data_IF_205228148329
#
_entry.id   IF_205228148329
#
_cell.length_a   1.000
_cell.length_b   1.000
_cell.length_c   1.000
_cell.angle_alpha   90.00
_cell.angle_beta   90.00
_cell.angle_gamma   90.00
#
_symmetry.space_group_name_H-M   'P 1'
#
loop_
_entity.id
_entity.type
_entity.pdbx_description
1 polymer ?
#
# COMPACT_ATOMS: atom_id res chain seq x y z
N UNK A 1 33.99 0.47 12.91
CA UNK A 1 33.27 0.72 13.95
C UNK A 1 32.56 2.44 13.10
N UNK A 2 31.82 2.53 12.04
CA UNK A 2 31.56 3.52 11.65
C UNK A 2 29.87 3.59 12.11
N UNK A 3 29.78 4.45 13.02
CA UNK A 3 28.73 4.45 13.85
C UNK A 3 27.34 5.66 12.73
N UNK A 4 26.92 4.99 12.00
CA UNK A 4 26.19 5.86 10.99
C UNK A 4 24.76 6.05 12.05
N UNK A 5 24.89 7.33 13.29
CA UNK A 5 23.85 7.92 13.78
C UNK A 5 22.99 8.74 12.53
N UNK A 6 22.12 8.34 11.51
CA UNK A 6 21.31 8.91 11.05
C UNK A 6 20.14 9.02 12.47
N UNK A 7 20.21 10.59 12.64
CA UNK A 7 19.68 11.50 13.35
C UNK A 7 18.19 11.54 12.65
N UNK A 8 17.40 10.84 12.56
CA UNK A 8 15.96 10.84 12.50
C UNK A 8 15.48 12.01 13.02
N UNK A 9 15.66 13.39 12.74
CA UNK A 9 14.94 13.94 12.70
C UNK A 9 13.72 13.84 12.27
N UNK A 10 12.76 13.73 12.65
CA UNK A 10 11.51 13.78 12.44
C UNK A 10 10.67 14.72 12.24
N UNK A 11 9.94 14.80 11.38
CA UNK A 11 9.12 15.98 11.76
C UNK A 11 8.17 16.05 12.83
N UNK A 12 8.09 17.04 13.72
CA UNK A 12 7.06 16.91 15.00
C UNK A 12 5.66 16.32 14.44
N UNK A 13 5.16 16.84 13.18
CA UNK A 13 3.50 16.21 13.05
C UNK A 13 3.71 15.52 11.99
N UNK A 14 4.23 14.13 11.91
CA UNK A 14 4.54 13.00 11.30
C UNK A 14 2.57 12.22 11.79
N UNK A 15 2.56 11.52 10.83
CA UNK A 15 1.17 10.46 10.94
C UNK A 15 1.54 9.47 12.29
N UNK A 16 2.56 8.69 12.28
CA UNK A 16 2.80 7.79 13.60
C UNK A 16 3.83 8.54 14.47
N UNK A 17 3.88 8.15 15.64
CA UNK A 17 4.73 9.49 16.27
C UNK A 17 6.19 9.09 16.21
N UNK A 18 6.98 10.03 16.36
CA UNK A 18 8.58 9.67 16.34
C UNK A 18 9.53 8.72 17.18
N UNK A 19 8.50 8.49 18.30
CA UNK A 19 9.07 7.73 19.61
C UNK A 19 9.28 6.60 18.63
N UNK A 20 7.79 5.76 18.00
CA UNK A 20 7.07 4.65 17.50
C UNK A 20 8.22 4.54 15.98
N UNK A 21 7.95 5.43 14.89
CA UNK A 21 8.99 5.12 13.91
C UNK A 21 10.58 4.83 14.36
N UNK A 22 11.31 5.48 15.52
CA UNK A 22 12.87 4.87 15.70
C UNK A 22 12.42 3.97 16.39
N UNK A 23 11.78 3.32 16.97
CA UNK A 23 11.40 1.71 17.60
C UNK A 23 11.20 0.52 16.64
N UNK A 24 10.67 1.31 15.19
CA UNK A 24 10.55 -0.14 14.28
C UNK A 24 11.79 -0.72 13.99
N UNK A 25 11.29 -2.32 14.24
CA UNK A 25 12.76 -3.41 13.76
C UNK A 25 12.28 -3.09 12.07
N UNK A 26 13.28 -3.26 11.26
CA UNK A 26 13.47 -3.65 9.65
C UNK A 26 14.27 -4.81 9.10
N UNK A 27 14.32 -5.39 8.81
CA UNK A 27 15.46 -6.43 7.94
C UNK A 27 15.43 -6.50 6.63
N UNK A 28 16.66 -7.30 6.30
CA UNK A 28 16.85 -7.29 5.09
C UNK A 28 15.35 -8.29 4.14
N UNK A 29 15.46 -7.68 2.86
CA UNK A 29 14.55 -8.84 2.38
C UNK A 29 15.35 -10.13 1.48
N UNK A 30 14.68 -11.40 1.78
CA UNK A 30 14.90 -12.35 1.25
C UNK A 30 15.44 -12.67 0.13
N UNK A 31 14.69 -12.08 -0.55
CA UNK A 31 14.51 -11.64 -2.19
C UNK A 31 14.48 -9.92 -2.83
N UNK A 32 15.59 -9.78 -3.39
CA UNK A 32 15.07 -8.22 -3.91
C UNK A 32 15.77 -8.18 -5.03
N UNK A 33 14.25 -8.11 -6.30
CA UNK A 33 15.06 -8.00 -7.52
C UNK A 33 13.75 -6.79 -8.26
N UNK A 34 14.29 -6.11 -9.08
CA UNK A 34 13.52 -5.31 -10.28
C UNK A 34 12.42 -4.35 -9.39
N UNK A 35 12.95 -4.09 -8.19
CA UNK A 35 11.76 -3.69 -7.91
C UNK A 35 10.91 -4.32 -6.62
N UNK A 36 10.83 -5.25 -6.36
CA UNK A 36 10.01 -6.45 -5.60
C UNK A 36 11.41 -6.91 -4.42
N UNK A 37 10.83 -6.69 -3.47
CA UNK A 37 10.85 -6.98 -1.73
C UNK A 37 10.72 -7.99 -1.82
N UNK A 38 11.00 -9.20 -1.01
CA UNK A 38 9.98 -10.30 -0.60
C UNK A 38 10.92 -10.35 1.03
N UNK A 39 10.13 -10.50 2.18
CA UNK A 39 10.44 -10.40 3.42
C UNK A 39 10.24 -11.47 3.82
N UNK A 40 8.92 -12.55 3.31
CA UNK A 40 8.64 -13.59 3.84
C UNK A 40 7.45 -14.76 2.73
N UNK A 41 8.24 -16.06 2.57
CA UNK A 41 7.40 -16.31 1.34
C UNK A 41 6.02 -16.47 2.06
N UNK A 42 5.38 -17.30 1.04
CA UNK A 42 4.28 -17.78 1.20
C UNK A 42 3.83 -18.96 2.18
N UNK A 43 2.66 -18.51 3.08
CA UNK A 43 2.41 -19.93 3.92
C UNK A 43 0.83 -20.26 3.14
N UNK A 44 0.99 -22.30 3.34
CA UNK A 44 0.00 -22.61 3.31
C UNK A 44 -1.65 -21.87 4.01
N UNK A 45 -2.43 -21.66 3.36
CA UNK A 45 -4.03 -21.55 4.01
C UNK A 45 -3.51 -20.14 4.69
N UNK A 46 -3.04 -18.94 4.41
CA UNK A 46 -3.02 -17.39 5.08
C UNK A 46 -3.86 -16.89 3.83
N UNK A 47 -4.11 -15.83 4.41
CA UNK A 47 -4.53 -14.69 3.30
C UNK A 47 -3.90 -13.98 3.54
N UNK A 48 -3.80 -12.80 2.40
CA UNK A 48 -2.78 -11.70 1.56
C UNK A 48 -3.78 -10.97 0.90
N UNK A 49 -3.83 -9.64 1.22
CA UNK A 49 -4.25 -8.45 0.42
C UNK A 49 -2.97 -7.56 -0.35
N UNK A 50 -3.28 -7.12 -1.75
CA UNK A 50 -2.26 -6.79 -2.17
C UNK A 50 -2.89 -5.04 -2.47
N UNK A 51 -2.44 -4.26 -1.97
CA UNK A 51 -2.92 -2.18 -1.86
C UNK A 51 -1.79 -2.08 -3.30
N UNK A 52 -2.40 -1.58 -3.78
CA UNK A 52 -2.08 -1.01 -4.92
C UNK A 52 -2.06 1.06 -4.98
N UNK A 53 -1.24 1.26 -5.22
CA UNK A 53 -0.60 2.57 -5.37
C UNK A 53 -0.24 2.92 -7.12
N UNK A 54 -0.84 3.48 -7.79
CA UNK A 54 -0.16 3.79 -9.41
C UNK A 54 0.47 5.23 -10.29
N UNK A 55 1.52 5.21 -10.07
CA UNK A 55 2.05 6.22 -10.89
C UNK A 55 2.32 5.90 -12.73
N UNK A 56 2.14 7.17 -13.30
CA UNK A 56 2.47 7.28 -14.47
C UNK A 56 3.12 6.66 -15.10
N UNK A 57 4.64 6.21 -14.53
CA UNK A 57 5.99 5.92 -15.04
C UNK A 57 6.67 7.03 -15.89
N UNK A 58 6.73 7.82 -15.43
CA UNK A 58 7.30 9.34 -15.83
C UNK A 58 8.59 9.98 -14.89
N UNK A 59 9.53 8.82 -14.06
CA UNK A 59 10.01 9.10 -13.13
C UNK A 59 10.06 9.61 -11.99
N UNK A 60 9.14 10.51 -11.82
CA UNK A 60 8.94 11.40 -10.84
C UNK A 60 8.21 10.59 -9.43
N UNK A 61 7.06 9.83 -9.73
CA UNK A 61 6.68 9.15 -8.86
C UNK A 61 6.51 7.28 -9.24
N UNK A 62 6.30 6.66 -7.85
CA UNK A 62 6.55 4.98 -8.14
C UNK A 62 5.08 4.75 -8.14
N UNK A 63 5.42 4.02 -8.85
CA UNK A 63 4.15 2.96 -8.60
C UNK A 63 4.23 1.65 -7.65
N UNK A 64 3.42 1.18 -6.69
CA UNK A 64 3.91 0.98 -5.93
C UNK A 64 2.70 -0.28 -5.65
N UNK A 65 3.17 -1.53 -4.98
CA UNK A 65 2.50 -2.30 -4.14
C UNK A 65 3.27 -2.85 -2.86
N UNK A 66 2.14 -3.00 -1.73
CA UNK A 66 2.12 -3.94 -0.69
C UNK A 66 1.52 -5.18 -0.45
N UNK A 67 1.92 -6.41 0.06
CA UNK A 67 1.56 -7.77 0.10
C UNK A 67 1.43 -7.95 2.05
N UNK A 68 0.28 -7.61 1.68
CA UNK A 68 -0.02 -7.93 3.86
C UNK A 68 -0.63 -9.31 3.87
N UNK A 69 0.05 -9.80 4.76
CA UNK A 69 -0.43 -11.26 5.76
C UNK A 69 -1.46 -10.25 6.88
N UNK A 70 -3.35 -11.02 6.42
CA UNK A 70 -4.14 -10.42 7.21
C UNK A 70 -4.34 -11.96 8.21
N UNK A 71 -4.14 -12.93 8.21
CA UNK A 71 -4.41 -14.35 8.73
C UNK A 71 -4.61 -14.02 10.06
N UNK A 72 -3.63 -12.97 10.74
CA UNK A 72 -3.72 -13.07 12.17
C UNK A 72 -3.46 -12.06 12.84
N UNK A 73 -3.55 -11.52 13.76
CA UNK A 73 -2.40 -10.09 14.27
C UNK A 73 -1.61 -10.66 15.47
N UNK A 74 -0.29 -9.57 14.94
CA UNK A 74 -0.26 -8.72 14.00
C UNK A 74 -0.47 -8.71 12.37
N UNK A 75 -1.22 -7.93 11.93
CA UNK A 75 -1.12 -8.08 10.24
C UNK A 75 0.41 -8.27 9.68
N UNK A 76 1.02 -8.50 8.74
CA UNK A 76 2.68 -8.53 8.66
C UNK A 76 2.79 -7.99 6.65
N UNK A 77 3.05 -7.18 6.79
CA UNK A 77 3.83 -6.71 5.21
C UNK A 77 5.02 -7.57 4.95
N UNK A 78 4.30 -8.94 3.91
CA UNK A 78 5.70 -9.98 3.99
C UNK A 78 6.37 -9.80 2.29
N UNK A 79 5.63 -8.72 1.48
CA UNK A 79 6.51 -7.79 0.15
C UNK A 79 6.25 -6.77 0.35
N UNK A 80 6.88 -5.93 -0.75
CA UNK A 80 6.82 -4.50 -1.65
C UNK A 80 7.41 -5.02 -2.64
N UNK A 81 6.32 -3.72 -3.85
CA UNK A 81 7.42 -3.34 -4.75
C UNK A 81 6.95 -1.94 -5.25
N UNK A 82 8.36 -1.51 -5.55
CA UNK A 82 8.32 -0.02 -6.25
C UNK A 82 8.98 0.02 -7.52
N UNK A 83 8.85 0.85 -8.52
CA UNK A 83 9.40 1.44 -9.68
C UNK A 83 8.67 2.50 -9.99
N UNK A 84 9.48 3.36 -10.47
CA UNK A 84 9.27 4.71 -11.67
C UNK A 84 9.43 4.92 -12.71
N UNK A 85 9.93 3.44 -13.17
CA UNK A 85 9.46 3.57 -15.02
C UNK A 85 8.67 2.68 -15.26
N UNK A 86 7.96 1.67 -14.41
CA UNK A 86 6.93 0.63 -14.96
C UNK A 86 6.33 1.27 -16.00
N UNK A 87 5.82 0.99 -16.92
CA UNK A 87 4.52 1.76 -17.93
C UNK A 87 2.90 1.03 -17.05
N UNK A 88 2.03 1.86 -17.31
CA UNK A 88 1.00 1.51 -16.36
C UNK A 88 0.45 0.05 -16.81
N UNK A 89 0.23 0.04 -18.16
CA UNK A 89 0.38 -1.33 -18.99
C UNK A 89 0.55 -2.55 -19.15
N UNK A 90 2.09 -2.70 -18.44
CA UNK A 90 2.60 -3.75 -18.21
C UNK A 90 2.24 -3.91 -16.43
N UNK A 91 2.39 -3.12 -15.47
CA UNK A 91 2.05 -2.76 -13.81
C UNK A 91 0.99 -4.21 -13.55
N UNK A 92 0.01 -4.41 -14.10
CA UNK A 92 -1.27 -5.36 -14.06
C UNK A 92 -0.53 -6.22 -13.87
N UNK A 93 0.05 -7.16 -14.82
CA UNK A 93 0.70 -8.67 -14.91
C UNK A 93 1.94 -9.09 -13.37
N UNK A 94 2.25 -8.14 -13.10
CA UNK A 94 3.04 -7.94 -11.71
C UNK A 94 2.57 -8.04 -11.04
N UNK A 95 1.47 -7.17 -10.52
CA UNK A 95 0.53 -7.47 -9.38
C UNK A 95 -0.07 -8.62 -9.53
N UNK A 96 -0.43 -9.45 -10.68
CA UNK A 96 -1.27 -10.59 -10.87
C UNK A 96 -0.25 -11.86 -10.72
N UNK A 97 0.58 -11.59 -11.27
CA UNK A 97 2.17 -13.08 -10.61
C UNK A 97 2.34 -12.64 -9.52
N UNK A 98 2.21 -11.54 -8.36
CA UNK A 98 2.17 -11.74 -7.46
C UNK A 98 1.02 -12.03 -6.69
N UNK A 99 0.12 -11.99 -6.96
CA UNK A 99 -0.93 -12.29 -6.22
C UNK A 99 -1.17 -13.73 -6.30
N UNK A 100 -0.75 -14.37 -7.43
CA UNK A 100 -1.41 -15.61 -7.74
C UNK A 100 -0.35 -16.61 -6.71
N UNK A 101 1.04 -16.18 -6.19
CA UNK A 101 2.06 -16.37 -5.51
C UNK A 101 1.49 -16.73 -4.19
N UNK A 102 1.44 -15.39 -3.88
CA UNK A 102 0.46 -15.42 -2.75
C UNK A 102 -0.97 -15.90 -2.35
N UNK A 103 -1.37 -17.17 -2.57
CA UNK A 103 -2.49 -18.14 -2.40
C UNK A 103 -3.49 -16.95 -3.21
N UNK A 104 -3.77 -16.51 -4.41
CA UNK A 104 -4.59 -15.55 -4.89
C UNK A 104 -5.16 -14.84 -4.17
N UNK A 105 -4.74 -13.90 -3.74
CA UNK A 105 -4.77 -13.14 -2.95
C UNK A 105 -5.26 -11.31 -3.39
N UNK A 106 -6.00 -11.15 -2.68
CA UNK A 106 -7.34 -10.13 -2.78
C UNK A 106 -6.14 -8.74 -3.02
N UNK A 107 -6.98 -8.07 -4.05
CA UNK A 107 -6.15 -6.68 -4.71
C UNK A 107 -6.95 -5.51 -4.44
N UNK A 108 -6.67 -4.56 -4.20
CA UNK A 108 -7.42 -3.30 -3.61
C UNK A 108 -6.71 -2.64 -4.79
N UNK A 109 -6.85 -1.80 -5.57
CA UNK A 109 -6.29 -1.09 -6.39
C UNK A 109 -6.69 0.32 -5.77
N UNK A 110 -5.87 1.77 -5.89
CA UNK A 110 -6.62 2.87 -5.81
C UNK A 110 -6.65 3.38 -7.29
N UNK A 111 -8.07 4.04 -7.86
CA UNK A 111 -8.28 4.30 -9.28
C UNK A 111 -8.23 5.59 -8.81
N UNK A 112 -7.69 6.50 -8.31
CA UNK A 112 -7.29 7.43 -8.68
C UNK A 112 -6.65 7.78 -10.25
N UNK A 113 -6.86 8.87 -11.07
CA UNK A 113 -5.74 8.90 -11.99
C UNK A 113 -5.90 7.84 -13.08
N UNK A 114 -4.54 7.32 -13.22
CA UNK A 114 -4.14 6.12 -14.14
C UNK A 114 -4.65 4.65 -13.31
N UNK A 115 -4.84 4.99 -12.10
CA UNK A 115 -5.44 3.45 -11.58
C UNK A 115 -6.41 2.75 -11.59
N UNK A 116 -7.38 3.70 -12.46
CA UNK A 116 -8.69 3.03 -13.05
C UNK A 116 -8.35 1.80 -14.17
N UNK A 117 -7.09 2.42 -15.18
CA UNK A 117 -6.79 1.60 -16.19
C UNK A 117 -6.22 0.24 -15.83
N UNK A 118 -5.10 0.38 -14.73
CA UNK A 118 -4.83 -0.94 -13.98
C UNK A 118 -5.71 -1.95 -13.80
N UNK A 119 -6.83 -1.31 -12.84
CA UNK A 119 -7.94 -1.80 -12.28
C UNK A 119 -8.99 -2.60 -13.44
N UNK A 120 -9.05 -1.98 -14.72
CA UNK A 120 -9.50 -2.12 -15.78
C UNK A 120 -9.17 -3.33 -16.43
N UNK A 121 -7.82 -3.57 -16.60
CA UNK A 121 -6.89 -4.53 -17.20
C UNK A 121 -6.62 -5.09 -16.03
N UNK A 122 -7.07 -5.73 -15.06
CA UNK A 122 -6.69 -6.83 -13.99
C UNK A 122 -8.38 -7.62 -14.33
N UNK A 123 -9.33 -6.69 -13.48
CA UNK A 123 -10.42 -7.11 -13.73
C UNK A 123 -11.34 -7.97 -15.45
N UNK A 124 -10.53 -6.93 -16.21
CA UNK A 124 -11.38 -7.52 -17.83
C UNK A 124 -10.34 -8.05 -18.95
N UNK A 125 -9.16 -7.78 -18.72
CA UNK A 125 -8.60 -7.84 -19.96
C UNK A 125 -7.24 -9.61 -19.31
N UNK A 126 -7.51 -9.76 -17.82
CA UNK A 126 -6.48 -10.69 -17.23
C UNK A 126 -7.43 -11.60 -16.17
N UNK A 127 -8.66 -11.23 -16.35
CA UNK A 127 -10.10 -11.91 -15.59
C UNK A 127 -9.31 -12.27 -13.94
N UNK A 128 -8.87 -11.53 -13.27
CA UNK A 128 -8.22 -11.76 -12.35
C UNK A 128 -9.52 -11.57 -10.98
N UNK A 129 -10.50 -13.02 -10.38
CA UNK A 129 -11.54 -12.59 -9.70
C UNK A 129 -11.44 -11.77 -8.20
N UNK A 130 -10.39 -11.73 -8.15
CA UNK A 130 -9.99 -11.43 -6.19
C UNK A 130 -9.47 -9.80 -6.40
N UNK A 131 -10.47 -9.14 -7.27
CA UNK A 131 -10.25 -7.97 -6.85
C UNK A 131 -11.25 -7.15 -6.29
N UNK A 132 -10.89 -6.24 -5.49
CA UNK A 132 -12.01 -5.85 -4.26
C UNK A 132 -12.83 -4.29 -5.17
N UNK A 133 -13.50 -4.43 -4.76
CA UNK A 133 -14.81 -3.04 -5.41
C UNK A 133 -15.38 -2.33 -4.64
N UNK A 134 -15.24 -1.26 -4.65
CA UNK A 134 -16.22 -0.16 -3.79
C UNK A 134 -17.37 0.28 -4.12
N UNK A 135 -18.19 -0.21 -3.36
CA UNK A 135 -19.89 0.55 -3.54
C UNK A 135 -19.66 1.96 -3.12
N UNK A 136 -20.30 2.65 -3.90
CA UNK A 136 -20.37 3.82 -3.63
C UNK A 136 -22.51 4.02 -3.06
N UNK A 137 -22.06 4.04 -1.86
CA UNK A 137 -23.59 4.20 -0.83
C UNK A 137 -23.29 6.04 -0.32
N UNK A 138 -24.49 6.73 -1.14
CA UNK A 138 -24.66 8.26 -1.68
C UNK A 138 -23.85 8.90 -0.59
N UNK A 139 -24.61 9.11 0.57
CA UNK A 139 -23.96 10.61 1.57
C UNK A 139 -23.21 9.32 3.07
N UNK A 140 -22.79 7.56 2.56
CA UNK A 140 -22.07 7.05 4.01
C UNK A 140 -21.11 6.28 3.45
N UNK A 141 -20.23 6.78 2.11
CA UNK A 141 -19.07 6.70 2.09
C UNK A 141 -18.92 5.01 1.56
N UNK A 142 -18.09 4.80 0.82
CA UNK A 142 -17.23 3.65 0.11
C UNK A 142 -17.36 2.25 1.06
N UNK A 143 -17.77 1.52 0.73
CA UNK A 143 -17.56 0.08 1.30
C UNK A 143 -17.45 -1.11 0.83
N UNK A 144 -16.38 -1.83 0.82
CA UNK A 144 -15.13 -2.91 0.34
C UNK A 144 -16.48 -4.13 0.26
N UNK A 145 -16.23 -4.78 -1.11
CA UNK A 145 -17.13 -5.95 -1.26
C UNK A 145 -16.68 -6.80 -2.60
N UNK A 146 -17.08 -8.08 -2.33
CA UNK A 146 -17.16 -8.98 -3.80
C UNK A 146 -18.53 -8.80 -4.28
N UNK A 147 -18.50 -8.49 -5.84
CA UNK A 147 -19.65 -9.25 -6.26
C UNK A 147 -20.94 -7.89 -6.46
N UNK A 148 -21.88 -8.39 -7.27
CA UNK A 148 -22.54 -8.05 -7.89
C UNK A 148 -23.83 -7.70 -7.18
N UNK A 149 -24.41 -6.55 -6.38
CA UNK A 149 -24.98 -5.96 -5.80
C UNK A 149 -25.08 -5.01 -6.55
N UNK A 150 -26.70 -4.61 -7.56
CA UNK A 150 -27.27 -4.15 -8.57
C UNK A 150 -26.89 -2.70 -8.02
N UNK A 151 -26.12 -2.01 -7.75
CA UNK A 151 -25.84 -0.94 -7.11
C UNK A 151 -24.53 -0.53 -7.81
N UNK A 152 -24.07 1.00 -8.67
CA UNK A 152 -23.03 1.02 -8.89
C UNK A 152 -21.74 0.79 -8.04
N UNK A 153 -20.86 -0.24 -8.81
CA UNK A 153 -19.68 -1.06 -8.07
C UNK A 153 -18.61 0.17 -9.16
N UNK A 154 -17.76 0.39 -8.37
CA UNK A 154 -16.32 1.25 -8.90
C UNK A 154 -15.11 0.01 -8.75
N UNK A 155 -14.75 -0.33 -9.54
CA UNK A 155 -13.31 -1.20 -8.97
C UNK A 155 -11.96 -0.28 -8.30
N UNK A 156 -11.51 -1.03 -7.31
CA UNK A 156 -11.09 -0.68 -6.63
C UNK A 156 -11.30 0.36 -5.71
N UNK A 157 -10.62 1.30 -5.13
CA UNK A 157 -11.25 2.70 -4.05
C UNK A 157 -10.37 4.03 -4.67
N UNK A 158 -11.60 5.23 -4.38
CA UNK A 158 -11.23 6.24 -4.74
C UNK A 158 -10.79 7.06 -3.56
N UNK A 159 -9.63 7.48 -3.39
CA UNK A 159 -9.18 7.83 -2.52
C UNK A 159 -8.98 9.94 -3.01
N UNK A 160 -10.28 9.85 -1.85
CA UNK A 160 -11.08 10.91 -1.57
C UNK A 160 -10.52 11.62 -0.07
N UNK A 161 -10.24 12.62 0.08
CA UNK A 161 -9.84 13.55 1.71
C UNK A 161 -10.11 12.63 2.90
N UNK A 162 -11.66 12.56 2.65
CA UNK A 162 -12.54 11.59 3.97
C UNK A 162 -11.69 9.92 3.77
N UNK A 163 -11.35 9.23 2.93
CA UNK A 163 -11.01 8.21 2.52
C UNK A 163 -9.86 7.93 3.46
N UNK A 164 -8.98 8.92 2.19
CA UNK A 164 -7.54 9.09 2.93
C UNK A 164 -7.43 9.37 4.43
N UNK A 165 -7.84 10.30 5.13
CA UNK A 165 -8.07 10.69 6.72
C UNK A 165 -8.44 9.05 7.67
N UNK A 166 -10.07 8.57 7.04
CA UNK A 166 -10.08 7.28 7.36
C UNK A 166 -8.70 6.24 7.86
N UNK A 167 -8.02 6.07 6.46
CA UNK A 167 -7.30 5.42 5.95
C UNK A 167 -5.86 5.62 6.71
N UNK A 168 -5.16 7.05 7.07
CA UNK A 168 -4.38 7.21 7.75
C UNK A 168 -4.84 7.36 9.71
N UNK A 169 -5.88 7.31 9.97
CA UNK A 169 -6.80 6.90 11.49
C UNK A 169 -6.49 5.74 11.27
N UNK A 170 -6.66 4.56 10.92
CA UNK A 170 -6.69 2.84 10.85
C UNK A 170 -5.09 3.18 10.44
N UNK A 171 -4.34 3.33 10.24
CA UNK A 171 -3.08 2.74 10.07
C UNK A 171 -2.20 3.01 10.76
N UNK A 172 -2.21 4.44 11.68
CA UNK A 172 -1.88 5.11 12.55
C UNK A 172 -2.29 4.08 14.06
N UNK A 173 -3.70 3.81 14.18
CA UNK A 173 -4.02 2.99 15.34
C UNK A 173 -3.28 1.36 15.18
N UNK A 174 -2.88 0.98 14.11
CA UNK A 174 -2.28 -0.42 13.73
C UNK A 174 -1.26 -0.45 14.15
N UNK A 175 -0.27 1.06 13.82
CA UNK A 175 0.89 1.08 14.31
C UNK A 175 1.35 1.51 15.46
N UNK A 176 0.81 2.16 16.02
CA UNK A 176 0.63 2.83 17.52
C UNK A 176 0.17 1.06 19.16
N UNK A 177 -0.20 0.37 18.45
CA UNK A 177 -0.77 -0.73 18.95
C UNK A 177 -0.25 -2.11 18.68
N UNK A 178 1.13 -1.70 17.92
CA UNK A 178 2.09 -2.99 17.48
C UNK A 178 0.58 -4.04 16.62
N UNK A 179 0.11 -4.02 16.01
CA UNK A 179 -0.82 -4.78 15.48
C UNK A 179 -0.42 -4.64 14.04
N UNK A 180 0.25 -4.26 13.11
CA UNK A 180 0.97 -4.51 12.05
C UNK A 180 2.51 -4.02 12.24
N UNK A 181 3.33 -4.97 11.60
CA UNK A 181 4.69 -5.12 11.32
C UNK A 181 5.10 -4.76 10.05
N UNK A 182 6.07 -4.10 9.85
CA UNK A 182 6.62 -3.90 8.61
C UNK A 182 7.70 -3.41 8.16
N UNK A 183 8.47 -4.33 7.57
CA UNK A 183 9.79 -4.84 7.87
C UNK A 183 10.58 -3.80 7.03
N UNK A 184 9.87 -3.26 6.12
CA UNK A 184 10.88 -2.83 4.70
C UNK A 184 10.96 -1.33 4.86
N UNK A 185 12.44 -0.97 5.16
CA UNK A 185 13.02 0.23 5.88
C UNK A 185 12.80 1.16 5.08
N UNK A 186 12.36 1.10 3.90
CA UNK A 186 12.00 2.37 2.61
C UNK A 186 10.35 2.75 3.02
N UNK A 187 9.32 1.60 3.37
CA UNK A 187 8.83 2.16 3.97
C UNK A 187 8.50 2.94 5.15
N UNK A 188 9.36 2.40 6.43
CA UNK A 188 9.51 3.37 7.81
C UNK A 188 10.02 4.46 7.17
N UNK A 189 11.16 4.97 6.60
CA UNK A 189 11.60 5.88 5.75
C UNK A 189 10.71 6.87 5.28
N UNK A 190 9.53 6.79 4.39
CA UNK A 190 8.31 7.26 4.26
C UNK A 190 7.68 7.64 4.96
N UNK A 191 7.13 6.78 6.26
CA UNK A 191 6.42 7.36 7.00
C UNK A 191 7.12 8.33 8.03
N UNK A 192 8.62 7.71 8.01
CA UNK A 192 8.99 9.69 8.82
C UNK A 192 9.32 10.82 8.27
N UNK A 193 8.56 11.07 6.91
CA UNK A 193 8.56 11.91 6.38
C UNK A 193 6.56 12.34 5.87
N UNK A 194 5.84 11.57 6.69
CA UNK A 194 4.62 11.73 6.08
C UNK A 194 4.03 12.30 6.48
N UNK A 195 3.73 13.52 7.03
CA UNK A 195 3.47 14.78 7.77
C UNK A 195 1.51 15.16 7.36
N UNK A 196 1.30 15.72 8.56
CA UNK A 196 -0.15 16.82 7.84
C UNK A 196 0.59 17.88 7.23
N UNK A 197 -0.38 17.87 6.08
CA UNK A 197 -0.67 18.94 4.65
C UNK A 197 -2.24 19.02 4.87
N UNK A 198 -2.30 20.76 5.91
CA UNK A 198 -3.75 21.09 5.58
C UNK A 198 -4.98 20.44 6.58
N UNK A 199 -5.49 19.40 5.55
CA UNK A 199 -6.43 18.46 6.10
C UNK A 199 -6.01 16.88 6.00
N UNK A 200 -5.46 16.81 5.83
CA UNK A 200 -4.73 15.60 4.81
C UNK A 200 -3.15 15.12 5.33
N UNK A 201 -2.66 13.91 5.23
CA UNK A 201 -1.22 13.83 5.30
C UNK A 201 -0.67 13.60 3.77
N UNK A 202 0.34 13.76 3.39
CA UNK A 202 1.56 13.81 2.32
C UNK A 202 2.75 13.91 2.80
N UNK A 203 3.57 13.64 1.68
CA UNK A 203 4.96 13.41 1.61
C UNK A 203 5.37 14.69 1.99
N UNK A 204 6.89 15.28 3.05
CA UNK A 204 6.90 16.51 2.95
C UNK A 204 7.90 16.84 1.08
N UNK A 205 7.83 18.09 1.07
CA UNK A 205 8.46 18.27 0.29
C UNK A 205 9.89 17.69 -0.58
N UNK A 206 9.72 17.05 -1.67
CA UNK A 206 11.03 16.36 -1.87
C UNK A 206 10.70 14.74 -1.39
N UNK A 207 10.13 14.85 -1.15
CA UNK A 207 9.83 13.11 -0.37
C UNK A 207 8.76 12.63 -0.95
N UNK A 208 9.03 11.49 -1.17
CA UNK A 208 7.78 10.42 -1.90
C UNK A 208 6.95 10.02 -0.61
N UNK A 209 6.02 9.45 -1.09
CA UNK A 209 4.50 8.44 -0.06
C UNK A 209 3.92 7.16 -0.60
N UNK A 210 4.07 7.07 -1.61
CA UNK A 210 4.10 5.60 -2.82
C UNK A 210 3.66 4.62 -1.67
N UNK A 211 5.04 4.03 -0.89
CA UNK A 211 4.51 2.60 -0.46
C UNK A 211 3.48 2.78 1.44
N UNK A 212 3.74 4.55 1.48
CA UNK A 212 3.03 4.73 2.62
C UNK A 212 1.18 4.44 2.21
N UNK A 213 1.09 5.43 0.94
CA UNK A 213 -0.32 5.81 0.57
C UNK A 213 -0.80 4.40 -0.11
N UNK A 214 0.09 2.69 -0.13
CA UNK A 214 -0.26 1.30 -0.09
C UNK A 214 -0.36 0.68 1.32
N UNK A 215 -0.55 1.62 2.34
CA UNK A 215 -1.29 1.39 3.98
C UNK A 215 -2.00 2.30 4.08
N UNK A 216 -2.61 2.99 3.64
CA UNK A 216 -3.26 3.89 4.01
C UNK A 216 -4.66 3.77 3.53
#
# INVERSE_FOLDING_TARGET
KVEFECEFLGSVDTLISPSKLRTMPYIDPIINNKGLAIYKRVEPNHNYIITVDVARGTSNDYSAFMVVDTTTLPYEVVARYRNNEIKPIIFPNIIIDVARNYNQAYILCEVNDIGGQVADIIQFDLEYENLLMAAMRGRAGQQLGQGFSGKKTQLGVKMSTAVKQVGCSNLKALIEEDKLIIPDYDTIAELTTFIVKGQSFAAEDGCNDDLAMCLV
#
